data_IF_515587042399
#
_entry.id   IF_515587042399
#
_cell.length_a   1.000
_cell.length_b   1.000
_cell.length_c   1.000
_cell.angle_alpha   90.00
_cell.angle_beta   90.00
_cell.angle_gamma   90.00
#
_symmetry.space_group_name_H-M   'P 1'
#
loop_
_entity.id
_entity.type
_entity.pdbx_description
1 polymer ?
#
# COMPACT_ATOMS: atom_id res chain seq x y z
N UNK A 1 -22.15 -20.08 9.86
CA UNK A 1 -22.54 -19.32 10.49
C UNK A 1 -23.01 -17.45 9.40
N UNK A 2 -21.96 -17.65 8.27
CA UNK A 2 -22.77 -16.88 7.36
C UNK A 2 -23.52 -16.63 6.87
N UNK A 3 -24.23 -17.51 6.50
CA UNK A 3 -25.47 -17.09 5.82
C UNK A 3 -26.93 -16.45 6.34
N UNK A 4 -26.77 -16.18 7.56
CA UNK A 4 -27.89 -15.79 8.33
C UNK A 4 -27.42 -14.19 8.70
N UNK A 5 -26.41 -13.49 8.22
CA UNK A 5 -26.47 -12.27 7.73
C UNK A 5 -26.74 -11.74 6.41
N UNK A 6 -27.07 -12.75 5.45
CA UNK A 6 -26.82 -12.02 4.10
C UNK A 6 -28.74 -12.27 4.13
N UNK A 7 -29.55 -12.23 5.01
CA UNK A 7 -31.12 -12.02 5.02
C UNK A 7 -31.62 -10.83 4.96
N UNK A 8 -30.58 -10.07 6.11
CA UNK A 8 -31.05 -8.94 6.60
C UNK A 8 -29.76 -7.58 6.52
N UNK A 9 -29.01 -7.68 5.52
CA UNK A 9 -27.83 -7.17 5.36
C UNK A 9 -28.10 -5.54 5.63
N UNK A 10 -27.95 -5.02 6.36
CA UNK A 10 -28.54 -3.37 6.51
C UNK A 10 -27.78 -2.10 4.96
N UNK A 11 -27.01 -3.26 4.45
CA UNK A 11 -26.58 -2.22 3.35
C UNK A 11 -27.90 -2.46 2.16
N UNK A 12 -28.72 -3.15 2.14
CA UNK A 12 -29.82 -2.95 1.21
C UNK A 12 -31.02 -2.02 1.33
N UNK A 13 -31.30 -1.53 2.91
CA UNK A 13 -32.11 -1.01 3.01
C UNK A 13 -31.66 0.65 3.64
N UNK A 14 -30.44 0.89 4.56
CA UNK A 14 -29.71 1.98 4.81
C UNK A 14 -28.73 2.39 3.98
N UNK A 15 -29.19 3.26 3.53
CA UNK A 15 -28.22 4.39 2.43
C UNK A 15 -26.86 4.94 3.20
N UNK A 16 -26.86 5.25 4.38
CA UNK A 16 -26.12 5.81 5.38
C UNK A 16 -24.90 4.75 5.06
N UNK A 17 -25.22 3.52 5.78
CA UNK A 17 -24.87 2.15 6.19
C UNK A 17 -23.74 1.72 4.49
N UNK A 18 -24.75 1.49 3.59
CA UNK A 18 -24.02 1.33 2.32
C UNK A 18 -22.98 2.71 1.74
N UNK A 19 -23.25 3.74 1.49
CA UNK A 19 -21.81 4.56 1.27
C UNK A 19 -20.47 4.84 2.51
N UNK A 20 -20.88 4.80 4.11
CA UNK A 20 -19.73 4.75 4.93
C UNK A 20 -18.97 2.90 4.17
N UNK A 21 -19.57 2.05 4.20
CA UNK A 21 -18.92 0.55 4.34
C UNK A 21 -18.68 0.26 2.73
N UNK A 22 -18.74 1.18 1.82
CA UNK A 22 -18.02 1.01 0.60
C UNK A 22 -17.03 2.61 0.89
N UNK A 23 -17.05 3.60 1.16
CA UNK A 23 -15.91 4.42 1.42
C UNK A 23 -14.62 3.70 2.62
N UNK A 24 -15.57 2.58 3.71
CA UNK A 24 -13.99 2.05 3.94
C UNK A 24 -13.53 1.13 3.38
N UNK A 25 -14.33 0.40 2.79
CA UNK A 25 -13.57 -0.62 1.88
C UNK A 25 -12.34 -0.10 1.59
N UNK A 26 -12.69 0.94 0.20
CA UNK A 26 -11.88 1.73 -0.29
C UNK A 26 -10.96 2.28 -0.27
N UNK A 27 -10.91 3.20 0.90
CA UNK A 27 -9.94 3.76 2.01
C UNK A 27 -9.21 2.91 2.55
N UNK A 28 -9.33 2.04 3.01
CA UNK A 28 -8.44 0.54 3.41
C UNK A 28 -7.14 -0.10 2.52
N UNK A 29 -8.51 -0.50 1.16
CA UNK A 29 -7.73 -1.04 -0.22
C UNK A 29 -6.33 0.18 -0.27
N UNK A 30 -6.86 1.22 -0.51
CA UNK A 30 -5.88 2.98 -0.77
C UNK A 30 -4.75 3.24 0.30
N UNK A 31 -4.67 2.76 1.37
CA UNK A 31 -3.89 3.13 2.19
C UNK A 31 -3.22 2.32 2.62
N UNK A 32 -3.73 0.45 2.38
CA UNK A 32 -2.99 -0.08 2.86
C UNK A 32 -1.66 -0.48 1.86
N UNK A 33 -1.83 -0.41 0.54
CA UNK A 33 -1.01 -0.32 -0.56
C UNK A 33 -0.26 1.03 -0.49
N UNK A 34 -0.66 1.96 0.11
CA UNK A 34 0.23 3.12 0.03
C UNK A 34 1.61 2.95 1.04
N UNK A 35 0.76 2.65 2.53
CA UNK A 35 1.92 1.86 3.35
C UNK A 35 2.72 0.79 2.71
N UNK A 36 2.61 0.08 2.13
CA UNK A 36 3.57 -0.93 1.39
C UNK A 36 4.45 -0.37 0.56
N UNK A 37 3.90 0.53 -0.40
CA UNK A 37 5.02 1.44 -1.38
C UNK A 37 5.74 2.42 -0.64
N UNK A 38 5.44 3.07 0.74
CA UNK A 38 6.22 3.89 1.21
C UNK A 38 7.35 3.28 2.17
N UNK A 39 6.88 2.39 2.79
CA UNK A 39 7.90 0.99 3.35
C UNK A 39 9.13 0.44 2.03
N UNK A 40 8.64 0.21 0.69
CA UNK A 40 9.70 -0.24 -0.14
C UNK A 40 10.28 1.35 -0.25
N UNK A 41 9.76 2.58 -0.25
CA UNK A 41 10.75 3.69 -0.81
C UNK A 41 11.76 4.13 0.66
N UNK A 42 11.37 3.43 1.93
CA UNK A 42 11.90 3.77 2.95
C UNK A 42 13.12 2.89 2.75
N UNK A 43 12.97 1.30 2.77
CA UNK A 43 14.04 0.39 2.80
C UNK A 43 15.24 1.12 1.39
N UNK A 44 14.96 1.64 0.53
CA UNK A 44 15.55 1.88 -0.83
C UNK A 44 16.57 3.72 -0.80
N UNK A 45 15.46 4.35 0.12
CA UNK A 45 16.62 5.50 1.12
C UNK A 45 17.22 5.28 2.07
N UNK A 46 17.22 3.91 3.05
CA UNK A 46 18.54 3.60 3.96
C UNK A 46 19.68 2.97 3.19
N UNK A 47 19.49 1.95 2.33
CA UNK A 47 20.17 1.84 0.99
C UNK A 47 21.29 2.94 0.11
N UNK A 48 20.86 4.16 0.47
CA UNK A 48 21.30 5.10 -0.12
C UNK A 48 22.83 5.68 0.24
N UNK A 49 23.65 6.08 -0.53
CA UNK A 49 24.78 6.23 0.66
C UNK A 49 24.68 8.00 0.53
N UNK A 50 23.79 8.58 0.40
CA UNK A 50 23.89 9.90 0.67
C UNK A 50 23.22 10.75 2.15
N UNK A 51 24.29 11.31 2.60
CA UNK A 51 23.59 11.14 4.12
C UNK A 51 22.47 12.78 3.91
N UNK A 52 22.01 13.25 2.73
CA UNK A 52 20.89 14.03 2.83
C UNK A 52 19.77 13.13 2.33
N UNK A 53 19.87 11.91 1.93
CA UNK A 53 18.83 10.90 1.80
C UNK A 53 18.45 10.55 2.77
N UNK A 54 19.21 9.97 3.90
CA UNK A 54 19.20 9.13 5.23
C UNK A 54 18.41 10.42 6.41
N UNK A 55 18.39 11.55 6.30
CA UNK A 55 17.92 12.84 7.04
C UNK A 55 16.30 12.36 6.27
N UNK A 56 15.84 11.70 5.67
CA UNK A 56 14.42 11.63 5.10
C UNK A 56 13.61 10.66 6.15
N UNK A 57 14.68 9.44 6.41
CA UNK A 57 13.99 8.58 6.98
C UNK A 57 14.39 8.59 8.95
N UNK A 58 13.82 9.73 8.84
CA UNK A 58 13.90 10.43 10.66
C UNK A 58 12.47 10.23 10.96
N UNK A 59 12.27 9.84 12.17
CA UNK A 59 10.90 9.33 12.38
C UNK A 59 9.79 10.26 12.23
N UNK A 60 10.29 11.32 12.49
CA UNK A 60 9.37 12.77 12.54
C UNK A 60 8.89 13.11 11.27
N UNK A 61 9.73 12.89 10.18
CA UNK A 61 9.58 13.09 8.69
C UNK A 61 9.16 11.83 8.33
N UNK A 62 8.96 10.48 8.42
CA UNK A 62 8.17 9.63 8.44
C UNK A 62 6.83 9.72 8.63
N UNK A 63 6.74 10.35 9.86
CA UNK A 63 5.17 10.38 10.26
C UNK A 63 4.48 11.19 9.83
N UNK A 64 5.02 12.59 9.18
CA UNK A 64 4.46 13.35 8.58
C UNK A 64 4.26 13.12 7.49
N UNK A 65 4.29 12.09 6.41
CA UNK A 65 4.42 11.57 5.11
C UNK A 65 3.62 10.56 5.14
N UNK A 66 3.15 9.80 5.81
CA UNK A 66 2.51 8.89 6.31
C UNK A 66 0.67 9.35 6.70
N UNK A 67 0.91 10.50 7.75
CA UNK A 67 -0.34 10.55 7.84
C UNK A 67 -1.03 12.34 6.68
N UNK A 68 -0.09 12.60 5.69
CA UNK A 68 0.02 12.86 4.08
C UNK A 68 -0.90 12.23 3.32
N UNK A 69 -0.42 11.25 3.30
CA UNK A 69 -0.58 9.85 2.95
C UNK A 69 -1.75 9.44 2.79
N UNK A 70 -2.29 9.23 4.66
CA UNK A 70 -3.59 9.10 4.68
C UNK A 70 -4.59 9.80 4.16
N UNK A 71 -4.26 10.96 4.87
CA UNK A 71 -5.10 11.97 3.81
C UNK A 71 -5.53 12.32 2.74
N UNK A 72 -4.32 12.13 1.69
CA UNK A 72 -5.15 11.66 0.08
C UNK A 72 -5.59 10.38 -0.05
N UNK A 73 -5.65 9.66 0.90
CA UNK A 73 -6.52 7.67 0.46
C UNK A 73 -7.54 8.28 1.36
N UNK A 74 -7.48 9.07 2.14
CA UNK A 74 -9.26 9.58 2.40
C UNK A 74 -9.81 9.97 1.82
N UNK A 75 -9.50 11.34 1.12
CA UNK A 75 -9.61 12.37 0.18
C UNK A 75 -10.29 11.81 -1.41
N UNK A 76 -9.26 11.08 -1.57
CA UNK A 76 -9.74 9.83 -2.71
C UNK A 76 -11.04 9.26 -3.18
N UNK A 77 -11.92 8.61 -2.27
CA UNK A 77 -13.18 7.77 -1.96
C UNK A 77 -13.86 9.23 -1.70
N UNK A 78 -14.01 10.02 -1.49
CA UNK A 78 -15.10 11.06 -0.93
C UNK A 78 -16.42 11.26 -2.05
N UNK A 79 -15.84 10.90 -3.17
CA UNK A 79 -17.03 10.61 -4.14
C UNK A 79 -17.74 9.58 -3.58
N UNK A 80 -17.69 8.72 -3.32
CA UNK A 80 -18.36 7.35 -3.00
C UNK A 80 -19.66 8.10 -2.27
N UNK A 81 -19.64 9.00 -1.22
CA UNK A 81 -20.26 9.13 -0.04
C UNK A 81 -21.13 10.11 -0.91
N UNK A 82 -20.59 10.74 -2.14
CA UNK A 82 -22.12 11.08 -2.61
C UNK A 82 -23.01 10.49 -3.78
N UNK A 83 -22.20 9.83 -4.64
CA UNK A 83 -22.50 8.86 -5.76
C UNK A 83 -22.98 7.80 -5.56
N UNK A 84 -23.38 7.03 -4.29
CA UNK A 84 -24.03 5.99 -4.13
C UNK A 84 -24.96 5.71 -3.71
N UNK A 85 -25.86 4.99 -4.02
CA UNK A 85 -27.47 4.91 -3.45
C UNK A 85 -27.87 3.26 -3.87
N UNK A 86 -28.75 2.69 -2.66
CA UNK A 86 -29.15 1.77 -2.76
C UNK A 86 -30.16 1.22 -3.82
N UNK A 87 -29.69 0.26 -4.69
CA UNK A 87 -31.03 0.23 -5.75
C UNK A 87 -31.44 -1.15 -5.40
N UNK A 88 -32.92 -1.14 -4.79
CA UNK A 88 -34.15 -1.60 -4.62
C UNK A 88 -34.19 -2.83 -4.92
N UNK A 89 -33.91 -3.09 -6.50
CA UNK A 89 -34.29 -4.12 -7.45
C UNK A 89 -33.60 -4.96 -6.97
N UNK A 90 -31.90 -4.83 -6.94
CA UNK A 90 -30.91 -5.84 -7.30
C UNK A 90 -30.16 -6.16 -5.84
N UNK A 91 -31.37 -5.29 -4.60
CA UNK A 91 -30.10 -5.10 -3.03
C UNK A 91 -29.09 -5.25 -2.90
N UNK A 92 -28.62 -4.22 -4.41
CA UNK A 92 -27.39 -3.76 -4.28
C UNK A 92 -27.03 -2.74 -4.04
N UNK A 93 -25.97 -1.76 -3.93
CA UNK A 93 -25.14 -0.73 -3.61
C UNK A 93 -24.87 0.04 -4.80
N UNK A 94 -24.42 0.53 -5.64
CA UNK A 94 -24.71 1.22 -6.85
C UNK A 94 -24.32 2.75 -6.89
N UNK A 95 -23.68 3.17 -7.94
CA UNK A 95 -23.54 4.30 -8.77
C UNK A 95 -24.61 4.59 -9.69
N UNK A 96 -25.52 5.48 -9.46
CA UNK A 96 -26.76 6.04 -10.17
C UNK A 96 -26.09 6.69 -11.80
N UNK A 97 -24.98 7.02 -11.63
CA UNK A 97 -24.93 7.78 -12.79
C UNK A 97 -23.98 6.40 -13.67
N UNK A 98 -23.98 6.76 -15.06
CA UNK A 98 -22.91 5.38 -15.86
C UNK A 98 -21.98 5.84 -15.68
N UNK A 99 -21.42 6.97 -16.05
CA UNK A 99 -20.63 8.05 -16.11
C UNK A 99 -19.36 7.94 -15.01
N UNK A 100 -20.01 7.71 -13.40
CA UNK A 100 -19.50 7.33 -12.54
C UNK A 100 -18.71 6.28 -12.87
N UNK A 101 -20.29 5.06 -12.79
CA UNK A 101 -19.13 3.64 -13.16
C UNK A 101 -17.93 3.43 -13.79
N UNK A 102 -17.99 4.16 -15.15
CA UNK A 102 -16.54 4.17 -16.01
C UNK A 102 -15.57 4.88 -15.31
N UNK A 103 -15.75 5.70 -14.61
CA UNK A 103 -14.90 6.58 -13.80
C UNK A 103 -14.05 5.90 -12.60
N UNK A 104 -14.94 5.14 -12.01
CA UNK A 104 -14.58 3.86 -11.29
C UNK A 104 -13.68 2.50 -11.53
N UNK A 105 -14.44 2.38 -12.65
CA UNK A 105 -13.42 1.11 -12.87
C UNK A 105 -11.91 1.95 -13.74
N UNK A 106 -11.90 3.04 -14.12
CA UNK A 106 -10.33 3.06 -14.45
C UNK A 106 -9.97 3.62 -13.46
N UNK A 107 -10.33 4.11 -12.42
CA UNK A 107 -9.75 4.63 -10.81
C UNK A 107 -8.88 3.81 -10.37
N UNK A 108 -10.04 2.49 -10.46
CA UNK A 108 -9.59 1.18 -10.03
C UNK A 108 -8.49 0.51 -10.38
N UNK A 109 -8.48 0.42 -12.06
CA UNK A 109 -7.35 0.25 -12.92
C UNK A 109 -6.19 0.57 -12.97
N UNK A 110 -6.21 2.01 -12.84
CA UNK A 110 -5.14 3.06 -12.49
C UNK A 110 -4.64 2.73 -11.24
N UNK A 111 -5.15 3.65 -10.34
CA UNK A 111 -4.84 3.92 -8.82
C UNK A 111 -4.47 2.86 -8.40
N UNK A 112 -5.26 1.53 -8.15
CA UNK A 112 -5.72 0.74 -7.33
C UNK A 112 -4.63 -0.40 -7.94
N UNK A 113 -4.73 -0.78 -9.26
CA UNK A 113 -3.91 -1.75 -9.92
C UNK A 113 -2.60 -1.53 -10.44
N UNK A 114 -2.58 -0.35 -11.03
CA UNK A 114 -1.72 -0.10 -12.35
C UNK A 114 -0.17 0.41 -11.60
N UNK A 115 -0.56 1.78 -11.26
CA UNK A 115 0.63 2.43 -10.42
C UNK A 115 0.97 2.30 -8.94
N UNK A 116 0.58 1.34 -8.29
CA UNK A 116 1.35 0.98 -6.84
C UNK A 116 1.98 -0.49 -7.33
N UNK A 117 1.50 -1.03 -8.47
CA UNK A 117 2.60 -2.55 -8.57
C UNK A 117 3.10 -2.18 -9.82
N UNK A 118 3.22 -1.46 -10.37
CA UNK A 118 4.49 -0.48 -10.94
C UNK A 118 5.82 -0.40 -10.16
N UNK A 119 5.11 1.13 -9.25
CA UNK A 119 5.86 1.47 -8.28
C UNK A 119 6.70 0.43 -7.50
N UNK A 120 6.16 -0.12 -6.79
CA UNK A 120 6.63 -2.11 -6.14
C UNK A 120 7.63 -2.46 -6.69
N UNK A 121 7.16 -2.83 -7.84
CA UNK A 121 8.52 -3.65 -9.19
C UNK A 121 9.18 -2.85 -9.19
N UNK A 122 9.14 -1.24 -9.77
CA UNK A 122 10.33 -0.60 -9.25
C UNK A 122 11.41 -0.33 -8.25
N UNK A 123 10.27 -0.15 -7.28
CA UNK A 123 11.23 0.05 -6.17
C UNK A 123 12.04 -0.99 -5.90
N UNK A 124 11.10 -2.50 -6.12
CA UNK A 124 11.79 -3.30 -5.60
C UNK A 124 12.79 -4.26 -6.46
N UNK A 125 12.94 -3.63 -7.89
CA UNK A 125 14.13 -4.24 -8.53
C UNK A 125 15.30 -3.16 -8.39
N UNK A 126 14.73 -1.73 -7.90
CA UNK A 126 15.92 -1.06 -7.51
C UNK A 126 16.57 -1.02 -6.14
N UNK A 127 15.85 -1.67 -5.46
CA UNK A 127 16.62 -1.89 -4.18
C UNK A 127 17.60 -2.91 -3.99
N UNK A 128 16.82 -4.55 -4.90
CA UNK A 128 17.67 -5.59 -4.99
C UNK A 128 18.64 -5.21 -5.80
N UNK A 129 18.81 -4.13 -6.77
CA UNK A 129 19.91 -3.37 -7.46
C UNK A 129 20.67 -2.81 -6.85
N UNK A 130 20.48 -2.32 -5.78
CA UNK A 130 21.43 -1.19 -5.00
C UNK A 130 22.43 -2.40 -4.08
N UNK A 131 21.41 -3.36 -3.75
CA UNK A 131 21.96 -4.64 -2.36
C UNK A 131 23.20 -5.46 -3.00
N UNK A 132 22.37 -5.50 -4.38
CA UNK A 132 23.55 -6.65 -5.15
C UNK A 132 24.82 -5.65 -5.87
N UNK A 133 24.77 -4.49 -5.81
CA UNK A 133 25.89 -3.66 -5.71
C UNK A 133 26.97 -3.48 -4.53
N UNK A 134 25.83 -2.76 -3.46
CA UNK A 134 27.06 -2.94 -2.09
C UNK A 134 26.91 -4.66 -1.62
N UNK A 135 26.21 -5.40 -1.91
CA UNK A 135 27.49 -6.61 -1.88
C UNK A 135 28.92 -7.19 -2.69
N UNK A 136 28.38 -6.78 -3.83
CA UNK A 136 29.57 -6.48 -4.66
C UNK A 136 30.97 -6.26 -3.90
N UNK A 137 30.79 -4.61 -3.51
CA UNK A 137 31.56 -3.98 -3.15
C UNK A 137 32.29 -4.89 -1.57
N UNK A 138 31.55 -4.94 -0.97
CA UNK A 138 31.70 -5.52 0.41
C UNK A 138 32.35 -6.98 -0.17
N UNK A 139 32.16 -7.79 -0.82
CA UNK A 139 32.87 -9.06 -1.36
C UNK A 139 34.28 -8.82 -1.70
N UNK A 140 34.64 -7.63 -2.94
CA UNK A 140 36.01 -7.31 -3.68
C UNK A 140 36.57 -6.80 -1.99
N UNK A 141 36.02 -6.35 -0.50
CA UNK A 141 36.77 -5.78 0.89
C UNK A 141 37.00 -7.01 1.27
N UNK A 142 36.45 -8.17 1.34
CA UNK A 142 36.54 -9.32 1.93
C UNK A 142 37.58 -10.57 1.37
N UNK A 143 38.73 -10.07 1.29
CA UNK A 143 39.43 -10.80 1.09
C UNK A 143 40.23 -10.81 2.54
N UNK A 144 39.18 -11.04 3.47
CA UNK A 144 39.57 -11.78 4.90
C UNK A 144 38.78 -12.71 5.80
N UNK A 145 39.21 -13.50 6.52
CA UNK A 145 38.05 -14.94 6.45
C UNK A 145 36.88 -14.80 7.43
N UNK A 146 37.18 -14.06 8.29
CA UNK A 146 36.13 -13.57 9.42
C UNK A 146 34.58 -13.31 9.49
N UNK A 147 34.63 -12.58 8.59
CA UNK A 147 33.12 -11.30 8.22
C UNK A 147 32.06 -12.18 7.83
N UNK A 148 32.12 -13.70 6.90
CA UNK A 148 30.87 -14.71 6.41
C UNK A 148 30.03 -14.80 7.34
N UNK A 149 30.03 -14.74 8.56
CA UNK A 149 28.96 -14.78 9.30
C UNK A 149 27.80 -14.47 9.82
N UNK A 150 28.25 -12.71 9.94
CA UNK A 150 27.30 -11.97 10.26
C UNK A 150 26.83 -11.35 9.00
N UNK A 151 26.89 -11.70 7.60
CA UNK A 151 25.98 -11.60 6.60
C UNK A 151 25.21 -12.68 6.70
N UNK A 152 25.23 -14.32 7.00
CA UNK A 152 24.36 -15.01 7.27
C UNK A 152 22.98 -14.62 8.19
N UNK A 153 23.66 -13.78 9.68
CA UNK A 153 22.82 -13.48 10.59
C UNK A 153 21.76 -12.63 10.25
N UNK A 154 22.00 -11.41 9.46
CA UNK A 154 21.49 -10.74 8.88
C UNK A 154 20.25 -10.79 7.81
N UNK A 155 20.33 -12.09 6.97
CA UNK A 155 20.09 -12.60 6.05
C UNK A 155 18.19 -13.67 6.93
N UNK A 156 19.22 -14.07 7.86
CA UNK A 156 18.30 -14.89 8.76
C UNK A 156 17.08 -14.32 9.57
N UNK A 157 18.17 -12.91 10.25
CA UNK A 157 16.94 -11.99 11.20
C UNK A 157 15.96 -11.65 9.72
N UNK A 158 16.27 -11.04 8.43
CA UNK A 158 15.10 -10.32 7.56
C UNK A 158 14.20 -11.47 7.26
N UNK A 159 14.64 -12.88 7.04
CA UNK A 159 13.28 -13.99 6.78
C UNK A 159 12.41 -14.27 7.92
N UNK A 160 13.04 -14.20 8.72
CA UNK A 160 12.53 -14.57 10.49
C UNK A 160 11.38 -13.11 10.70
N UNK A 161 11.56 -12.02 10.23
CA UNK A 161 10.27 -11.16 10.48
C UNK A 161 9.99 -11.18 9.22
N UNK A 162 9.86 -12.04 8.10
CA UNK A 162 8.51 -11.86 7.35
C UNK A 162 7.96 -13.06 7.40
N UNK A 163 8.01 -14.28 8.48
CA UNK A 163 7.60 -15.10 8.81
C UNK A 163 6.62 -15.10 10.16
N UNK A 164 6.84 -13.99 10.83
CA UNK A 164 5.94 -13.71 12.23
C UNK A 164 4.82 -12.96 11.80
#
# INVERSE_FOLDING_TARGET
MLATFTNNNPATYNIGYCKIRFYMISFSQMSSRACVVLACLDRLLLCSRSPRKRLFCRPSVAIKVVLVTIFICACLPIYILVTYEPQLLIRQCLSMSQSVRTFEIVNLWVLTFGAPTLLMSILSSLTLWRLKQNAKRIGRQKVSSSHSRILEICIQISIKMMRA
#
